data_IF_665978903222
#
_entry.id   IF_665978903222
#
_cell.length_a   1.000
_cell.length_b   1.000
_cell.length_c   1.000
_cell.angle_alpha   90.00
_cell.angle_beta   90.00
_cell.angle_gamma   90.00
#
_symmetry.space_group_name_H-M   'P 1'
#
loop_
_entity.id
_entity.type
_entity.pdbx_description
1 polymer ?
#
# COMPACT_ATOMS: atom_id res chain seq x y z
N UNK A 1 14.56 9.85 14.02
CA UNK A 1 14.82 8.41 14.85
C UNK A 1 14.46 8.47 15.56
N UNK A 2 13.39 7.59 16.20
CA UNK A 2 12.98 7.44 17.43
C UNK A 2 14.04 6.58 18.03
N UNK A 3 14.50 6.50 19.56
CA UNK A 3 15.66 6.17 20.00
C UNK A 3 15.57 4.77 20.59
N UNK A 4 14.94 3.86 19.44
CA UNK A 4 14.32 2.54 19.71
C UNK A 4 15.55 1.65 18.95
N UNK A 5 16.07 0.51 19.05
CA UNK A 5 17.35 0.21 18.10
C UNK A 5 16.98 -1.53 18.41
N UNK A 6 17.49 -2.50 17.71
CA UNK A 6 16.93 -3.80 17.07
C UNK A 6 17.21 -4.59 18.42
N UNK A 7 17.26 -4.46 19.59
CA UNK A 7 17.49 -4.98 20.75
C UNK A 7 16.00 -4.68 21.70
N UNK A 8 15.24 -3.47 21.17
CA UNK A 8 14.41 -3.42 22.15
C UNK A 8 13.18 -3.93 21.77
N UNK A 9 12.70 -4.88 22.30
CA UNK A 9 10.87 -5.57 22.49
C UNK A 9 10.12 -4.83 21.26
N UNK A 10 9.88 -3.27 21.54
CA UNK A 10 9.09 -2.76 21.28
C UNK A 10 9.38 -2.74 19.57
N UNK A 11 10.22 -2.21 19.17
CA UNK A 11 11.22 -2.44 18.04
C UNK A 11 10.52 -3.95 17.28
N UNK A 12 11.12 -5.19 18.05
CA UNK A 12 10.89 -6.13 17.15
C UNK A 12 9.15 -6.66 17.01
N UNK A 13 8.42 -6.12 18.00
CA UNK A 13 7.17 -6.24 17.97
C UNK A 13 6.20 -5.08 16.92
N UNK A 14 6.76 -3.59 16.62
CA UNK A 14 6.23 -3.03 16.02
C UNK A 14 6.42 -3.47 14.20
N UNK A 15 7.61 -4.17 14.24
CA UNK A 15 8.33 -4.38 12.83
C UNK A 15 7.40 -6.21 12.49
N UNK A 16 7.33 -6.84 13.70
CA UNK A 16 6.77 -8.18 13.64
C UNK A 16 5.16 -7.23 13.39
N UNK A 17 4.22 -6.77 14.01
CA UNK A 17 3.31 -5.90 13.46
C UNK A 17 3.22 -5.65 11.71
N UNK A 18 4.02 -4.70 11.62
CA UNK A 18 3.94 -4.06 10.46
C UNK A 18 4.09 -5.13 9.16
N UNK A 19 5.12 -5.89 9.49
CA UNK A 19 5.20 -7.30 8.14
C UNK A 19 4.11 -8.30 8.36
N UNK A 20 3.24 -8.49 9.69
CA UNK A 20 1.51 -9.14 9.52
C UNK A 20 0.49 -8.44 8.82
N UNK A 21 0.57 -7.21 9.16
CA UNK A 21 -0.09 -6.38 8.72
C UNK A 21 0.09 -5.59 7.12
N UNK A 22 1.29 -6.03 6.82
CA UNK A 22 1.72 -5.98 5.06
C UNK A 22 0.94 -6.92 4.50
N UNK A 23 0.71 -8.52 5.42
CA UNK A 23 0.48 -9.44 4.52
C UNK A 23 -1.18 -9.73 4.32
N UNK A 24 -2.12 -8.87 5.02
CA UNK A 24 -2.98 -8.72 5.11
C UNK A 24 -3.66 -7.64 4.25
N UNK A 25 -2.60 -6.41 4.17
CA UNK A 25 -2.73 -5.64 2.82
C UNK A 25 -2.75 -6.12 1.56
N UNK A 26 -1.40 -7.38 1.39
CA UNK A 26 -1.02 -7.63 0.45
C UNK A 26 -2.37 -8.73 -0.60
N UNK A 27 -2.67 -9.52 0.56
CA UNK A 27 -4.66 -10.21 0.22
C UNK A 27 -5.47 -8.99 0.12
N UNK A 28 -5.71 -8.13 0.40
CA UNK A 28 -7.13 -7.16 0.44
C UNK A 28 -6.32 -6.12 -1.03
N UNK A 29 -5.19 -6.18 -1.48
CA UNK A 29 -5.03 -5.31 -2.75
C UNK A 29 -4.74 -6.72 -3.99
N UNK A 30 -4.50 -7.56 -3.88
CA UNK A 30 -5.41 -8.66 -5.03
C UNK A 30 -6.45 -9.19 -5.31
N UNK A 31 -7.67 -8.99 -4.29
CA UNK A 31 -9.23 -9.17 -3.95
C UNK A 31 -9.62 -7.55 -4.66
N UNK A 32 -8.94 -6.68 -3.94
CA UNK A 32 -9.17 -4.93 -4.79
C UNK A 32 -9.29 -5.09 -6.24
N UNK A 33 -7.90 -5.51 -6.56
CA UNK A 33 -7.23 -5.09 -7.80
C UNK A 33 -8.61 -6.62 -8.87
N UNK A 34 -8.77 -7.54 -8.55
CA UNK A 34 -9.62 -8.34 -8.99
C UNK A 34 -11.08 -7.90 -9.33
N UNK A 35 -11.57 -7.45 -8.33
CA UNK A 35 -12.55 -6.69 -7.59
C UNK A 35 -13.01 -5.87 -8.99
N UNK A 36 -11.82 -4.77 -9.12
CA UNK A 36 -11.60 -3.81 -10.43
C UNK A 36 -11.84 -3.84 -11.67
N UNK A 37 -11.23 -5.60 -11.95
CA UNK A 37 -10.92 -6.28 -12.95
C UNK A 37 -12.48 -6.68 -13.53
N UNK A 38 -13.48 -6.43 -12.26
CA UNK A 38 -15.12 -6.76 -12.79
C UNK A 38 -16.07 -6.30 -13.34
N UNK A 39 -14.64 -4.50 -13.29
CA UNK A 39 -16.09 -3.42 -14.18
C UNK A 39 -16.80 -2.74 -13.05
N UNK A 40 -17.16 -2.98 -11.89
CA UNK A 40 -17.78 -2.08 -10.90
C UNK A 40 -17.34 -1.13 -10.61
N UNK A 41 -17.21 -0.31 -11.66
CA UNK A 41 -16.11 1.26 -11.06
C UNK A 41 -17.33 2.28 -11.64
N UNK A 42 -17.71 3.29 -10.15
CA UNK A 42 -18.65 4.36 -10.37
C UNK A 42 -18.32 5.14 -11.53
N UNK A 43 -19.03 6.04 -12.27
CA UNK A 43 -18.50 7.21 -12.82
C UNK A 43 -17.76 8.34 -12.36
N UNK A 44 -16.68 9.00 -12.83
CA UNK A 44 -16.06 9.92 -12.33
C UNK A 44 -16.54 11.29 -12.53
N UNK A 45 -17.33 11.76 -11.24
CA UNK A 45 -17.85 13.03 -11.86
C UNK A 45 -16.26 14.30 -12.09
N UNK A 46 -16.79 15.79 -12.75
CA UNK A 46 -15.77 16.55 -13.09
C UNK A 46 -15.65 16.75 -14.39
N UNK A 47 -14.45 17.78 -14.86
CA UNK A 47 -13.90 18.47 -15.68
C UNK A 47 -13.29 16.84 -16.46
N UNK A 48 -13.16 16.97 -17.77
CA UNK A 48 -12.30 15.77 -18.41
C UNK A 48 -10.63 15.67 -17.87
N UNK A 49 -10.12 16.47 -17.55
CA UNK A 49 -8.93 16.80 -17.19
C UNK A 49 -8.62 16.47 -15.64
N UNK A 50 -10.10 17.08 -14.56
CA UNK A 50 -10.02 16.18 -13.32
C UNK A 50 -10.24 14.53 -13.27
N UNK A 51 -11.13 13.92 -14.26
CA UNK A 51 -11.02 12.43 -14.88
C UNK A 51 -9.99 11.95 -15.06
N UNK A 52 -9.19 12.60 -15.75
CA UNK A 52 -7.72 11.91 -16.42
C UNK A 52 -6.55 11.74 -14.97
N UNK A 53 -6.58 12.93 -14.42
CA UNK A 53 -5.65 12.83 -13.04
C UNK A 53 -6.20 11.96 -12.00
N UNK A 54 -7.89 12.07 -11.67
CA UNK A 54 -8.04 11.37 -11.26
C UNK A 54 -8.02 9.71 -11.35
N UNK A 55 -7.89 9.18 -12.50
CA UNK A 55 -7.68 7.97 -13.25
C UNK A 55 -6.09 7.59 -12.94
N UNK A 56 -5.15 8.57 -12.90
CA UNK A 56 -3.81 8.71 -12.63
C UNK A 56 -3.29 8.63 -11.63
N UNK A 57 -4.15 9.07 -10.35
CA UNK A 57 -3.82 9.29 -9.23
C UNK A 57 -4.24 7.74 -8.73
N UNK A 58 -5.23 7.25 -8.82
CA UNK A 58 -5.81 5.63 -8.46
C UNK A 58 -4.99 4.52 -9.23
N UNK A 59 -4.49 4.71 -10.80
CA UNK A 59 -3.23 3.80 -11.04
C UNK A 59 -2.03 3.70 -10.15
N UNK A 60 -1.60 5.14 -9.73
CA UNK A 60 -0.27 5.00 -8.88
C UNK A 60 -0.64 4.72 -7.24
N UNK A 61 -1.80 4.76 -6.80
CA UNK A 61 -1.75 4.36 -5.67
C UNK A 61 -1.63 2.24 -6.12
N UNK A 62 -2.31 2.33 -7.08
CA UNK A 62 -2.23 0.34 -7.18
C UNK A 62 -0.63 0.46 -7.91
N UNK A 63 0.02 0.59 -8.21
CA UNK A 63 1.55 0.37 -8.72
C UNK A 63 2.57 0.53 -7.60
N UNK A 64 2.11 1.43 -6.18
CA UNK A 64 2.99 1.65 -5.73
C UNK A 64 2.71 0.76 -4.33
N UNK A 65 1.46 0.75 -4.23
CA UNK A 65 1.18 -0.60 -3.21
C UNK A 65 1.80 -1.88 -3.56
N UNK A 66 1.66 -2.19 -4.81
CA UNK A 66 2.23 -3.37 -5.26
C UNK A 66 3.62 -3.39 -5.20
N UNK A 67 4.25 -2.26 -5.85
CA UNK A 67 5.92 -2.26 -4.88
C UNK A 67 6.22 -2.07 -3.87
N UNK A 68 5.65 -2.04 -2.90
CA UNK A 68 5.81 -1.43 -1.42
C UNK A 68 5.69 -3.52 -0.82
N UNK A 69 4.32 -3.88 -1.74
CA UNK A 69 4.21 -5.05 -0.69
C UNK A 69 5.12 -6.22 -1.35
N UNK A 70 5.41 -6.02 -2.90
CA UNK A 70 6.66 -6.88 -3.29
C UNK A 70 7.93 -6.42 -2.96
N UNK A 71 8.44 -5.02 -2.90
CA UNK A 71 9.18 -4.80 -1.93
C UNK A 71 9.89 -5.15 -0.58
N UNK A 72 8.97 -5.28 0.38
CA UNK A 72 8.37 -5.73 1.87
C UNK A 72 8.78 -7.16 1.59
N UNK A 73 7.97 -7.94 0.93
CA UNK A 73 8.26 -9.54 1.06
C UNK A 73 9.86 -9.73 0.66
N UNK A 74 10.29 -9.47 -0.10
CA UNK A 74 11.76 -9.36 -0.56
C UNK A 74 13.28 -9.15 0.48
N UNK A 75 12.59 -8.07 1.52
CA UNK A 75 13.20 -7.35 2.48
C UNK A 75 13.39 -8.41 3.17
N UNK A 76 11.87 -9.18 3.39
CA UNK A 76 11.96 -10.17 5.02
C UNK A 76 12.70 -11.70 4.20
N UNK A 77 12.19 -11.54 3.06
CA UNK A 77 12.93 -13.39 2.64
C UNK A 77 14.31 -12.60 2.25
N UNK A 78 14.86 -12.02 2.28
CA UNK A 78 16.20 -11.88 2.02
C UNK A 78 17.24 -13.20 2.80
N UNK A 79 17.13 -13.33 3.63
CA UNK A 79 17.61 -14.34 4.50
C UNK A 79 17.36 -15.86 4.32
N UNK A 80 16.60 -16.08 3.33
CA UNK A 80 15.94 -17.38 3.41
C UNK A 80 14.74 -17.68 4.33
N UNK A 81 14.00 -16.11 5.47
CA UNK A 81 13.38 -16.89 6.45
C UNK A 81 11.92 -16.83 5.68
N UNK A 82 11.24 -17.93 6.06
CA UNK A 82 9.80 -17.64 6.14
C UNK A 82 8.97 -16.53 7.16
N UNK A 83 8.21 -16.44 6.68
CA UNK A 83 7.19 -15.24 6.85
C UNK A 83 5.54 -16.02 7.92
N UNK A 84 6.10 -15.74 9.27
CA UNK A 84 5.03 -16.20 10.03
C UNK A 84 3.87 -14.92 10.36
N UNK A 85 3.16 -15.12 9.97
CA UNK A 85 1.72 -14.33 9.52
C UNK A 85 1.03 -14.36 10.92
N UNK A 86 0.93 -13.66 11.95
CA UNK A 86 -0.03 -13.84 13.63
C UNK A 86 0.99 -15.17 14.07
N UNK A 87 1.19 -15.54 13.69
CA UNK A 87 1.82 -17.65 14.12
C UNK A 87 0.36 -18.44 13.25
N UNK A 88 -0.30 -18.02 12.54
CA UNK A 88 -1.78 -19.28 12.18
C UNK A 88 -1.14 -19.61 10.76
N UNK A 89 -0.58 -18.53 9.90
CA UNK A 89 0.18 -18.87 8.72
C UNK A 89 1.61 -18.80 8.34
N UNK A 90 2.39 -19.28 7.70
CA UNK A 90 3.62 -19.56 7.47
C UNK A 90 3.64 -19.16 5.81
N UNK A 91 4.61 -18.29 5.04
CA UNK A 91 4.52 -17.74 3.86
C UNK A 91 6.04 -18.39 3.60
N UNK A 92 6.43 -19.11 2.58
CA UNK A 92 7.91 -19.60 2.76
C UNK A 92 8.23 -18.44 1.67
N UNK A 93 9.76 -18.66 2.27
CA UNK A 93 10.87 -17.64 1.16
C UNK A 93 11.01 -18.04 0.34
N UNK A 94 10.39 -17.46 -0.99
CA UNK A 94 10.23 -18.42 -2.25
C UNK A 94 11.72 -17.57 -2.87
N UNK A 95 11.98 -16.35 -2.90
CA UNK A 95 12.86 -15.59 -3.73
C UNK A 95 13.83 -14.67 -2.63
N UNK A 96 15.41 -15.41 -2.75
CA UNK A 96 15.91 -15.06 -1.31
C UNK A 96 17.42 -15.31 -1.87
N UNK A 97 18.87 -15.08 -1.73
CA UNK A 97 19.72 -15.70 -2.11
C UNK A 97 20.67 -14.41 -3.05
N UNK A 98 20.16 -13.61 -3.09
CA UNK A 98 20.56 -12.46 -4.37
C UNK A 98 21.54 -11.11 -3.34
N UNK A 99 22.63 -11.16 -4.13
CA UNK A 99 23.36 -9.57 -3.31
C UNK A 99 23.02 -8.36 -3.17
N UNK A 100 22.95 -7.93 -2.45
CA UNK A 100 22.45 -6.71 -1.65
C UNK A 100 20.40 -6.75 -1.75
N UNK A 101 19.97 -7.79 -1.65
CA UNK A 101 18.56 -7.99 -2.01
C UNK A 101 17.97 -7.33 -0.77
N UNK A 102 18.11 -7.06 0.73
CA UNK A 102 17.55 -6.46 2.00
C UNK A 102 17.67 -4.94 1.87
N UNK A 103 18.74 -4.73 1.35
CA UNK A 103 19.42 -2.93 1.26
C UNK A 103 18.47 -2.70 -0.11
N UNK A 104 18.70 -3.41 -0.93
CA UNK A 104 18.11 -2.77 -2.46
C UNK A 104 16.29 -3.05 -2.58
N UNK A 105 16.29 -4.12 -1.78
CA UNK A 105 14.41 -4.00 -1.62
C UNK A 105 14.24 -2.42 -0.19
N UNK A 106 15.03 -2.64 0.37
CA UNK A 106 14.32 -1.93 1.84
C UNK A 106 14.55 -0.25 1.08
N UNK A 107 15.23 -0.22 0.44
CA UNK A 107 15.30 1.58 -0.41
C UNK A 107 14.07 1.77 -1.39
N UNK A 108 14.08 0.77 -1.95
CA UNK A 108 12.68 0.45 -2.98
C UNK A 108 11.29 0.60 -1.67
N UNK A 109 11.43 -0.18 -0.81
CA UNK A 109 10.61 0.17 0.16
C UNK A 109 9.89 1.72 0.71
N UNK A 110 11.44 1.66 1.40
CA UNK A 110 11.07 3.13 1.49
C UNK A 110 11.11 4.61 0.97
N UNK A 111 11.27 4.44 -0.37
CA UNK A 111 11.24 5.90 -1.12
C UNK A 111 9.47 5.23 -1.71
N UNK A 112 8.93 3.90 -2.00
CA UNK A 112 7.66 4.16 -2.18
C UNK A 112 6.90 4.45 -1.41
N UNK A 113 6.86 4.43 -0.30
CA UNK A 113 6.20 4.65 0.96
C UNK A 113 5.72 6.04 1.15
N UNK A 114 7.22 6.77 1.33
CA UNK A 114 7.38 7.97 1.27
C UNK A 114 6.28 9.00 -0.07
N UNK A 115 6.32 8.47 -1.20
CA UNK A 115 5.70 8.96 -2.13
C UNK A 115 4.76 8.27 -2.03
N UNK A 116 4.10 7.83 -1.75
CA UNK A 116 2.98 7.24 -1.37
C UNK A 116 2.08 7.64 -0.29
N UNK A 117 2.48 8.24 0.80
CA UNK A 117 2.10 9.03 1.64
C UNK A 117 1.90 10.49 1.15
N UNK A 118 2.63 11.22 0.33
CA UNK A 118 2.37 12.54 -0.30
C UNK A 118 1.48 12.25 -1.17
N UNK A 119 0.73 11.20 -1.93
CA UNK A 119 -0.31 11.20 -2.40
C UNK A 119 -1.71 10.68 -1.76
N UNK A 120 -1.26 10.19 -1.10
CA UNK A 120 -2.38 10.30 0.38
C UNK A 120 -2.61 10.94 0.67
N UNK A 121 -2.07 12.16 1.54
CA UNK A 121 -2.47 13.72 1.95
C UNK A 121 -3.13 14.64 0.40
N UNK A 122 -2.67 14.22 -0.82
CA UNK A 122 -3.19 15.23 -2.00
C UNK A 122 -4.84 14.69 -2.33
N UNK A 123 -4.32 13.32 -2.82
CA UNK A 123 -5.68 12.64 -2.62
C UNK A 123 -7.12 12.68 -1.47
N UNK A 124 -6.57 13.36 -0.34
CA UNK A 124 -7.60 13.00 0.67
C UNK A 124 -7.83 14.56 0.81
N UNK A 125 -6.65 15.62 0.49
CA UNK A 125 -7.46 17.17 0.42
C UNK A 125 -8.05 17.44 -1.04
N UNK A 126 -8.14 16.47 -2.33
CA UNK A 126 -8.74 16.96 -3.22
C UNK A 126 -10.18 16.00 -3.01
N UNK A 127 -10.06 14.89 -1.92
CA UNK A 127 -11.70 14.55 -1.83
C UNK A 127 -12.68 15.38 -0.50
N UNK A 128 -11.76 15.99 0.10
CA UNK A 128 -12.44 17.26 1.33
C UNK A 128 -13.17 18.45 0.27
N UNK A 129 -12.12 18.79 -0.76
CA UNK A 129 -12.55 19.94 -1.52
C UNK A 129 -13.07 19.51 -2.52
N UNK A 130 -13.74 18.36 -3.17
CA UNK A 130 -14.61 17.74 -3.90
C UNK A 130 -16.16 17.87 -3.01
N UNK A 131 -15.65 17.10 -1.69
CA UNK A 131 -16.83 17.27 -1.01
C UNK A 131 -17.79 19.06 -0.22
N UNK A 132 -16.67 19.63 0.18
CA UNK A 132 -16.82 20.96 0.93
C UNK A 132 -17.29 22.13 -0.20
N UNK A 133 -16.15 22.57 -1.01
CA UNK A 133 -16.24 22.87 -2.01
C UNK A 133 -17.18 22.92 -2.99
N UNK A 134 -16.51 21.78 -4.09
CA UNK A 134 -17.63 21.61 -5.24
C UNK A 134 -19.14 20.76 -4.94
N UNK A 135 -19.16 20.31 -3.80
CA UNK A 135 -20.38 20.00 -3.31
C UNK A 135 -20.72 18.77 -4.11
N UNK A 136 -19.99 17.86 -4.93
CA UNK A 136 -20.15 16.77 -5.39
C UNK A 136 -20.62 15.63 -4.72
N UNK A 137 -20.44 14.34 -5.39
CA UNK A 137 -21.00 12.89 -4.47
C UNK A 137 -19.86 12.00 -4.56
N UNK A 138 -18.44 12.78 -5.08
CA UNK A 138 -16.92 11.89 -5.25
C UNK A 138 -16.94 11.02 -3.80
N UNK A 139 -16.94 11.73 -2.09
CA UNK A 139 -16.46 11.31 -1.30
C UNK A 139 -17.47 10.30 -0.67
N UNK A 140 -18.99 10.57 -1.04
CA UNK A 140 -20.46 9.82 -0.81
C UNK A 140 -20.35 8.67 -1.61
N UNK A 141 -19.68 8.22 -2.62
CA UNK A 141 -19.58 7.04 -3.35
C UNK A 141 -18.84 6.28 -3.11
N UNK A 142 -17.75 6.56 -2.18
CA UNK A 142 -16.56 5.86 -1.64
C UNK A 142 -16.99 5.13 -0.35
N UNK A 143 -18.49 5.94 0.59
CA UNK A 143 -18.90 5.79 1.75
C UNK A 143 -19.62 4.75 1.87
N UNK A 144 -20.44 4.98 0.73
CA UNK A 144 -21.84 3.95 0.56
C UNK A 144 -21.90 3.66 -0.91
N UNK A 145 -22.00 2.18 -1.38
CA UNK A 145 -22.64 1.96 -2.32
C UNK A 145 -24.15 2.38 -2.66
N UNK A 146 -23.89 3.55 -3.73
CA UNK A 146 -26.28 3.24 -3.69
C UNK A 146 -25.73 2.85 -5.44
#
# INVERSE_FOLDING_TARGET
>A
MMGLNYYDSEYLSAYSLHRDFGMIVAVLLVLRMSWRLSGLTPNIEGKQWQQRIAIIMHRSFYALMVIMVVSGYLVTSAKGQDISVFGWVTVPATIYGFENQEDVAGEIHEVSTHIFVLLVVVHTVAALKHHFINRDSTLQRMLRSR
#
